data_IF_151895726606
#
_entry.id   IF_151895726606
#
_cell.length_a   1.000
_cell.length_b   1.000
_cell.length_c   1.000
_cell.angle_alpha   90.00
_cell.angle_beta   90.00
_cell.angle_gamma   90.00
#
_symmetry.space_group_name_H-M   'P 1'
#
loop_
_entity.id
_entity.type
_entity.pdbx_description
1 polymer ?
#
# COMPACT_ATOMS: atom_id res chain seq x y z
N UNK A 1 -27.05 -9.01 12.80
CA UNK A 1 -25.78 -8.45 12.41
C UNK A 1 -25.32 -8.58 11.14
N UNK A 2 -25.22 -7.56 9.79
CA UNK A 2 -25.26 -6.96 8.68
C UNK A 2 -24.25 -7.96 8.16
N UNK A 3 -24.41 -9.10 6.96
CA UNK A 3 -23.33 -9.48 6.92
C UNK A 3 -22.63 -8.86 5.35
N UNK A 4 -21.65 -8.07 5.77
CA UNK A 4 -20.50 -7.93 4.52
C UNK A 4 -19.96 -8.98 4.51
N UNK A 5 -19.38 -9.11 3.20
CA UNK A 5 -18.53 -10.27 3.15
C UNK A 5 -16.97 -10.28 3.51
N UNK A 6 -16.82 -11.49 4.30
CA UNK A 6 -15.67 -11.66 5.26
C UNK A 6 -14.27 -10.91 4.86
N UNK A 7 -14.57 -11.28 3.35
CA UNK A 7 -13.42 -10.65 2.17
C UNK A 7 -13.19 -9.57 2.55
N UNK A 8 -14.08 -8.59 3.02
CA UNK A 8 -13.81 -7.39 2.13
C UNK A 8 -13.59 -6.51 3.83
N UNK A 9 -13.71 -6.84 4.88
CA UNK A 9 -13.13 -6.95 6.17
C UNK A 9 -11.59 -7.21 5.87
N UNK A 10 -10.85 -8.33 5.53
CA UNK A 10 -9.66 -8.49 5.48
C UNK A 10 -9.06 -7.41 4.20
N UNK A 11 -10.30 -7.29 3.55
CA UNK A 11 -9.46 -5.92 2.83
C UNK A 11 -9.39 -4.71 3.53
N UNK A 12 -10.28 -4.13 4.16
CA UNK A 12 -9.64 -3.23 4.49
C UNK A 12 -8.80 -3.13 6.02
N UNK A 13 -8.85 -4.25 6.80
CA UNK A 13 -7.73 -4.97 7.73
C UNK A 13 -6.21 -4.27 7.09
N UNK A 14 -5.91 -4.88 5.76
CA UNK A 14 -4.40 -4.44 4.80
C UNK A 14 -4.67 -3.29 4.22
N UNK A 15 -5.56 -2.73 3.29
CA UNK A 15 -5.54 -1.46 2.83
C UNK A 15 -4.96 -0.62 4.56
N UNK A 16 -6.10 -0.51 5.34
CA UNK A 16 -5.68 0.15 6.32
C UNK A 16 -3.85 0.17 6.84
N UNK A 17 -3.67 -1.17 6.59
CA UNK A 17 -1.93 -1.25 7.62
C UNK A 17 -1.12 -0.90 6.55
N UNK A 18 -1.32 -0.71 5.25
CA UNK A 18 -0.84 -0.19 4.08
C UNK A 18 -0.59 1.17 3.92
N UNK A 19 -2.20 1.95 4.45
CA UNK A 19 -2.36 3.72 4.81
C UNK A 19 -1.23 3.94 5.97
N UNK A 20 -1.34 2.79 6.95
CA UNK A 20 -0.10 3.43 7.96
C UNK A 20 1.09 3.42 7.35
N UNK A 21 1.82 2.91 6.87
CA UNK A 21 2.86 2.06 6.14
C UNK A 21 3.13 3.91 5.39
N UNK A 22 2.18 3.81 4.19
CA UNK A 22 2.36 5.11 3.77
C UNK A 22 2.86 6.87 4.69
N UNK A 23 1.49 6.79 5.31
CA UNK A 23 1.78 8.01 6.63
C UNK A 23 3.24 7.73 7.36
N UNK A 24 3.64 6.96 7.76
CA UNK A 24 4.90 6.80 8.72
C UNK A 24 5.74 6.45 8.11
N UNK A 25 5.93 6.32 6.84
CA UNK A 25 7.29 5.40 6.42
C UNK A 25 7.38 6.20 5.41
N UNK A 26 6.46 6.21 4.40
CA UNK A 26 6.55 5.95 3.02
C UNK A 26 6.78 8.01 2.22
N UNK A 27 5.79 9.07 3.09
CA UNK A 27 5.27 9.88 2.63
C UNK A 27 6.26 10.71 3.30
N UNK A 28 6.64 10.30 4.68
CA UNK A 28 7.54 11.51 5.89
C UNK A 28 9.03 11.92 4.45
N UNK A 29 9.59 11.76 3.83
CA UNK A 29 10.11 12.23 2.39
C UNK A 29 9.00 13.53 2.09
N UNK A 30 8.09 13.61 1.80
CA UNK A 30 7.64 14.79 1.67
C UNK A 30 7.08 16.01 2.48
N UNK A 31 7.10 15.37 3.76
CA UNK A 31 6.48 16.18 5.38
C UNK A 31 7.72 17.43 5.07
N UNK A 32 6.99 18.64 5.37
CA UNK A 32 7.90 20.20 5.14
C UNK A 32 8.90 20.27 6.63
N UNK A 33 9.83 20.21 6.66
CA UNK A 33 11.10 19.76 7.67
C UNK A 33 10.56 20.19 8.98
N UNK A 34 10.21 21.02 8.87
CA UNK A 34 10.02 22.18 10.15
C UNK A 34 8.61 21.36 11.08
N UNK A 35 7.94 20.60 10.54
CA UNK A 35 6.86 19.23 10.81
C UNK A 35 7.49 18.06 11.88
N UNK A 36 9.03 17.84 11.42
CA UNK A 36 9.54 16.50 12.23
C UNK A 36 10.94 16.66 12.29
N UNK A 37 11.60 17.73 11.73
CA UNK A 37 13.28 17.72 11.97
C UNK A 37 13.73 17.88 13.61
N UNK A 38 13.28 19.21 13.88
CA UNK A 38 13.18 19.66 15.37
C UNK A 38 12.88 18.80 16.57
N UNK A 39 13.77 18.43 17.56
CA UNK A 39 13.18 17.66 18.66
C UNK A 39 11.74 18.08 19.25
N UNK A 40 11.33 19.25 19.02
CA UNK A 40 10.14 20.07 19.84
C UNK A 40 8.87 19.90 18.11
N UNK A 41 9.50 19.12 17.49
CA UNK A 41 8.21 19.67 16.25
C UNK A 41 7.07 18.75 16.37
N UNK A 42 6.18 18.64 16.29
CA UNK A 42 5.00 17.94 16.37
C UNK A 42 4.80 16.62 16.13
N UNK A 43 5.81 16.54 14.69
CA UNK A 43 5.65 15.57 13.98
C UNK A 43 7.26 14.33 14.41
N UNK A 44 8.19 14.72 15.45
CA UNK A 44 9.07 14.27 15.58
C UNK A 44 9.15 13.01 15.92
N UNK A 45 8.05 12.31 16.41
CA UNK A 45 7.85 10.85 16.89
C UNK A 45 8.20 9.95 15.46
N UNK A 46 7.91 11.01 14.30
CA UNK A 46 8.33 10.09 12.98
C UNK A 46 9.36 9.42 12.69
N UNK A 47 10.53 10.46 13.22
CA UNK A 47 12.32 10.09 12.72
C UNK A 47 12.11 9.01 13.95
N UNK A 48 11.62 8.94 15.40
CA UNK A 48 12.05 7.87 16.62
C UNK A 48 11.05 6.74 15.79
N UNK A 49 9.70 6.41 15.01
CA UNK A 49 9.52 5.34 14.68
C UNK A 49 10.01 4.75 13.13
N UNK A 50 10.90 5.74 12.62
CA UNK A 50 11.90 5.47 11.31
C UNK A 50 13.18 4.91 11.72
N UNK A 51 13.90 5.62 12.85
CA UNK A 51 14.98 5.05 13.36
C UNK A 51 14.54 3.37 14.48
N UNK A 52 13.64 3.30 14.62
CA UNK A 52 12.76 1.75 15.21
C UNK A 52 13.12 0.67 14.27
N UNK A 53 12.07 1.28 12.99
CA UNK A 53 12.11 0.02 11.78
C UNK A 53 13.19 -0.21 11.31
N UNK A 54 14.47 0.83 10.99
CA UNK A 54 15.36 0.56 10.10
C UNK A 54 16.30 0.03 11.10
N UNK A 55 16.17 -0.01 12.72
CA UNK A 55 17.06 -0.72 13.25
C UNK A 55 16.81 -2.04 13.64
N UNK A 56 15.53 -2.24 13.54
CA UNK A 56 14.91 -3.76 13.42
C UNK A 56 15.04 -4.39 12.13
N UNK A 57 14.47 -3.62 11.20
CA UNK A 57 14.95 -4.41 9.92
C UNK A 57 15.76 -4.39 9.18
N UNK A 58 16.95 -3.35 9.18
CA UNK A 58 17.90 -2.69 8.62
C UNK A 58 17.89 -2.55 6.84
N UNK A 59 16.05 -2.11 6.62
CA UNK A 59 15.29 -1.90 5.48
C UNK A 59 15.81 -0.71 4.38
N UNK A 60 16.73 -0.98 3.28
CA UNK A 60 17.57 -0.12 2.57
C UNK A 60 16.92 0.79 1.70
N UNK A 61 15.79 0.41 1.65
CA UNK A 61 14.75 1.93 0.85
C UNK A 61 14.67 3.37 1.23
N UNK A 62 14.48 3.13 2.97
CA UNK A 62 14.37 3.92 4.20
C UNK A 62 15.98 4.28 4.35
N UNK A 63 16.18 5.63 4.96
CA UNK A 63 17.14 5.88 5.80
C UNK A 63 16.56 6.95 6.78
N UNK A 64 17.42 7.04 7.41
CA UNK A 64 16.72 7.57 9.36
C UNK A 64 16.28 9.07 9.47
N UNK A 65 17.28 9.62 8.16
CA UNK A 65 16.55 10.93 7.75
C UNK A 65 16.15 11.25 6.59
N UNK A 66 14.76 11.52 6.26
CA UNK A 66 14.28 11.05 4.99
C UNK A 66 14.93 11.76 3.65
N UNK A 67 15.26 13.06 4.13
CA UNK A 67 16.18 14.19 3.35
C UNK A 67 17.96 13.75 2.67
N UNK A 68 18.39 13.07 3.85
CA UNK A 68 19.65 12.78 4.26
C UNK A 68 20.41 12.03 3.00
N UNK A 69 19.78 10.89 2.23
CA UNK A 69 19.49 10.38 1.08
C UNK A 69 18.87 10.20 0.08
N UNK A 70 19.00 10.40 -0.94
CA UNK A 70 18.23 10.58 -1.94
C UNK A 70 17.76 8.93 -2.17
N UNK A 71 16.42 8.51 -2.54
CA UNK A 71 15.81 7.28 -3.13
C UNK A 71 16.48 6.96 -4.29
N UNK A 72 16.29 5.74 -4.71
CA UNK A 72 17.02 5.56 -5.94
C UNK A 72 15.61 5.78 -6.98
N UNK A 73 16.16 6.41 -8.09
CA UNK A 73 14.82 7.47 -9.34
C UNK A 73 14.21 6.31 -9.19
N UNK A 74 13.64 5.05 -9.31
CA UNK A 74 12.59 4.38 -9.63
C UNK A 74 11.97 4.49 -8.25
N UNK A 75 12.48 4.45 -6.99
CA UNK A 75 11.90 4.15 -6.01
C UNK A 75 10.89 5.47 -5.76
N UNK A 76 11.85 6.59 -5.88
CA UNK A 76 11.56 8.14 -5.91
C UNK A 76 10.39 8.03 -6.84
N UNK A 77 10.17 7.70 -8.06
CA UNK A 77 9.02 7.83 -9.04
C UNK A 77 7.67 7.08 -8.38
N UNK A 78 7.68 5.72 -7.70
CA UNK A 78 7.17 5.33 -6.98
C UNK A 78 6.02 5.51 -5.77
N UNK A 79 6.99 6.71 -4.89
CA UNK A 79 6.44 7.38 -3.34
C UNK A 79 6.04 8.49 -4.38
N UNK A 80 5.75 9.16 -5.52
CA UNK A 80 5.19 10.38 -6.22
C UNK A 80 3.94 10.08 -6.61
N UNK A 81 4.03 8.43 -7.29
CA UNK A 81 2.73 7.47 -8.24
C UNK A 81 2.17 7.48 -6.25
N UNK A 82 3.19 7.35 -5.45
CA UNK A 82 2.26 6.60 -4.38
C UNK A 82 1.27 7.83 -3.22
N UNK A 83 2.23 9.02 -3.48
CA UNK A 83 1.29 9.90 -2.59
C UNK A 83 -0.23 10.96 -3.60
N UNK A 84 0.45 10.93 -5.14
CA UNK A 84 -0.63 11.66 -6.05
C UNK A 84 -2.16 10.23 -6.51
N UNK A 85 -1.70 8.89 -6.24
CA UNK A 85 -2.35 8.07 -6.34
C UNK A 85 -3.12 7.09 -5.52
N UNK A 86 -1.97 6.22 -5.34
CA UNK A 86 -2.39 5.39 -4.29
C UNK A 86 -2.82 5.61 -2.77
N UNK A 87 -2.18 7.00 -2.70
CA UNK A 87 -2.48 7.37 -0.87
C UNK A 87 -3.76 7.61 -0.87
N UNK A 88 -4.52 8.47 -2.23
CA UNK A 88 -5.90 9.27 -1.59
C UNK A 88 -6.67 7.88 -1.97
N UNK A 89 -6.25 6.78 -2.88
CA UNK A 89 -7.18 5.78 -2.76
C UNK A 89 -7.54 5.00 -2.03
N UNK A 90 -6.48 4.65 -0.93
CA UNK A 90 -6.38 4.04 0.22
C UNK A 90 -6.71 4.63 1.24
N UNK A 91 -7.21 5.81 1.77
CA UNK A 91 -8.01 6.78 2.37
C UNK A 91 -9.72 6.32 1.60
N UNK A 92 -9.87 6.74 0.68
CA UNK A 92 -11.16 6.48 -0.01
C UNK A 92 -11.28 5.01 0.30
N UNK A 93 -10.98 3.72 0.44
CA UNK A 93 -10.74 2.82 0.56
C UNK A 93 -11.49 2.45 1.78
N UNK A 94 -10.56 3.12 2.81
CA UNK A 94 -10.61 2.60 4.32
C UNK A 94 -11.67 3.56 4.52
N UNK A 95 -12.01 4.46 4.07
CA UNK A 95 -13.69 5.53 4.84
C UNK A 95 -14.83 4.29 4.03
N UNK A 96 -14.92 4.05 3.18
CA UNK A 96 -15.57 3.25 2.00
C UNK A 96 -15.92 2.01 2.95
N UNK A 97 -14.79 1.34 3.14
CA UNK A 97 -14.68 -0.20 3.57
C UNK A 97 -15.29 -0.32 5.27
N UNK A 98 -14.58 0.76 5.86
CA UNK A 98 -15.20 0.62 7.27
C UNK A 98 -16.60 1.37 7.74
N UNK A 99 -16.91 2.18 6.64
CA UNK A 99 -19.00 2.36 7.02
C UNK A 99 -19.67 0.94 7.08
N UNK A 100 -20.60 1.39 7.61
CA UNK A 100 -21.09 0.08 8.30
C UNK A 100 -22.61 0.08 7.12
N UNK A 101 -22.67 1.46 6.45
CA UNK A 101 -23.74 1.91 5.64
C UNK A 101 -23.59 0.90 4.42
N UNK A 102 -22.48 0.14 4.29
CA UNK A 102 -22.51 -0.52 3.13
C UNK A 102 -22.44 -2.00 2.88
N UNK A 103 -23.29 -2.41 2.64
CA UNK A 103 -24.06 -3.98 2.75
C UNK A 103 -22.66 -4.93 1.85
N UNK A 104 -22.60 -3.62 0.27
CA UNK A 104 -21.92 -4.36 -0.42
C UNK A 104 -21.30 -3.60 -1.40
N UNK A 105 -20.14 -3.74 -1.80
CA UNK A 105 -18.99 -2.77 -2.52
C UNK A 105 -19.91 -2.17 -3.74
N UNK A 106 -19.87 -1.14 -4.04
CA UNK A 106 -20.11 -0.81 -5.51
C UNK A 106 -18.85 -0.37 -6.39
N UNK A 107 -19.30 -0.53 -7.67
CA UNK A 107 -18.23 -0.78 -8.87
C UNK A 107 -17.10 0.71 -8.40
N UNK A 108 -17.78 1.53 -8.35
CA UNK A 108 -16.39 2.93 -7.82
C UNK A 108 -15.29 1.95 -6.95
N UNK A 109 -16.13 1.10 -5.69
CA UNK A 109 -15.30 1.01 -4.75
C UNK A 109 -14.03 0.34 -5.32
N UNK A 110 -14.79 -1.28 -6.28
CA UNK A 110 -14.17 -2.34 -6.56
C UNK A 110 -13.05 -1.41 -7.65
N UNK A 111 -13.33 -0.46 -8.25
CA UNK A 111 -12.56 -0.19 -9.21
C UNK A 111 -11.65 0.71 -8.69
N UNK A 112 -11.70 1.67 -7.34
CA UNK A 112 -10.95 2.06 -6.71
C UNK A 112 -9.51 1.08 -6.35
N UNK A 113 -10.14 -0.04 -5.34
CA UNK A 113 -9.33 -1.37 -5.23
C UNK A 113 -8.62 -1.74 -6.02
N UNK A 114 -9.25 -2.11 -7.15
CA UNK A 114 -8.60 -2.63 -8.30
C UNK A 114 -7.41 -1.80 -8.71
N UNK A 115 -7.25 -0.50 -8.79
CA UNK A 115 -6.36 0.83 -9.48
C UNK A 115 -4.94 0.62 -7.93
N UNK A 116 -5.71 0.40 -6.48
CA UNK A 116 -4.51 0.49 -5.84
C UNK A 116 -4.16 -0.77 -5.42
N UNK A 117 -4.38 -1.66 -5.59
CA UNK A 117 -4.07 -2.98 -5.81
C UNK A 117 -2.91 -3.20 -6.96
N UNK A 118 -3.30 -3.11 -8.06
CA UNK A 118 -2.41 -2.95 -9.22
C UNK A 118 -1.30 -2.41 -8.86
N UNK A 119 -1.34 -1.04 -8.01
CA UNK A 119 0.23 -0.05 -7.82
C UNK A 119 0.99 -0.50 -6.51
N UNK A 120 -0.25 -0.91 -5.86
CA UNK A 120 0.65 -1.36 -4.48
C UNK A 120 1.37 -2.87 -4.86
N UNK A 121 0.60 -3.64 -5.98
CA UNK A 121 1.46 -4.92 -6.55
C UNK A 121 3.07 -4.97 -7.03
N UNK A 122 2.83 -4.05 -8.10
CA UNK A 122 3.74 -3.29 -8.74
C UNK A 122 5.01 -2.78 -7.87
N UNK A 123 4.79 -1.65 -7.26
CA UNK A 123 5.76 -1.11 -6.49
C UNK A 123 6.44 -2.46 -5.05
N UNK A 124 5.58 -2.89 -4.78
CA UNK A 124 6.37 -4.27 -4.07
C UNK A 124 7.01 -5.56 -4.59
N UNK A 125 6.69 -5.74 -5.74
CA UNK A 125 7.57 -6.60 -6.77
C UNK A 125 8.17 -5.79 -7.54
N UNK A 126 8.95 -4.37 -7.71
CA UNK A 126 9.91 -4.01 -7.62
C UNK A 126 10.94 -3.93 -6.32
N UNK A 127 10.49 -3.35 -5.29
CA UNK A 127 11.12 -4.02 -4.11
C UNK A 127 11.76 -5.50 -3.96
N UNK A 128 11.05 -6.21 -3.99
CA UNK A 128 11.13 -7.78 -3.98
C UNK A 128 12.20 -7.78 -5.12
N UNK A 129 12.46 -7.36 -6.20
CA UNK A 129 13.54 -7.94 -7.47
C UNK A 129 14.44 -6.78 -6.90
N UNK A 130 14.71 -5.57 -6.23
CA UNK A 130 16.11 -5.00 -5.93
C UNK A 130 16.79 -5.88 -4.72
N UNK A 131 15.41 -6.07 -3.53
CA UNK A 131 16.22 -6.66 -2.78
C UNK A 131 16.75 -8.06 -3.06
N UNK A 132 16.06 -8.77 -4.28
CA UNK A 132 16.81 -10.46 -4.75
C UNK A 132 18.37 -10.07 -5.11
N UNK A 133 18.61 -9.06 -6.34
CA UNK A 133 20.18 -8.71 -6.70
C UNK A 133 20.68 -7.89 -5.91
N UNK A 134 19.95 -7.43 -4.47
CA UNK A 134 20.84 -6.59 -3.53
C UNK A 134 22.46 -7.54 -3.07
N UNK A 135 23.37 -7.33 -2.51
CA UNK A 135 24.80 -8.06 -2.36
C UNK A 135 24.23 -7.67 -0.94
N UNK A 136 24.65 -9.04 -0.38
CA UNK A 136 25.00 -9.30 1.07
C UNK A 136 25.67 -8.55 2.03
N UNK A 137 26.42 -8.02 1.39
CA UNK A 137 27.66 -6.66 1.94
C UNK A 137 26.39 -5.67 2.29
N UNK A 138 25.42 -5.49 1.83
CA UNK A 138 24.43 -4.27 2.52
C UNK A 138 23.97 -4.68 3.27
N UNK A 139 22.96 -5.70 3.09
CA UNK A 139 22.22 -6.30 4.11
C UNK A 139 22.53 -7.72 4.52
N UNK A 140 22.39 -8.06 5.88
CA UNK A 140 22.70 -9.26 6.29
C UNK A 140 21.45 -10.67 5.62
N UNK A 141 22.08 -11.77 5.73
CA UNK A 141 21.10 -12.94 5.17
C UNK A 141 19.91 -12.58 5.35
N UNK A 142 19.99 -12.73 6.84
CA UNK A 142 19.01 -12.99 7.53
C UNK A 142 17.72 -11.62 7.45
N UNK A 143 18.07 -10.22 7.99
CA UNK A 143 17.53 -9.37 7.53
C UNK A 143 16.73 -9.09 6.30
N UNK A 144 18.09 -9.58 5.14
CA UNK A 144 17.17 -9.58 4.07
C UNK A 144 16.12 -10.50 3.76
N UNK A 145 16.10 -11.80 3.87
CA UNK A 145 15.04 -12.96 4.08
C UNK A 145 14.00 -12.25 4.65
N UNK A 146 14.16 -11.90 5.95
CA UNK A 146 13.03 -11.07 6.77
C UNK A 146 12.29 -10.00 5.76
N UNK A 147 12.70 -9.25 5.68
CA UNK A 147 12.11 -8.04 4.73
C UNK A 147 11.21 -8.42 3.53
N UNK A 148 11.98 -9.50 2.80
CA UNK A 148 11.21 -10.05 1.31
C UNK A 148 10.33 -10.93 1.60
N UNK A 149 9.75 -11.67 2.45
CA UNK A 149 8.99 -12.73 3.13
C UNK A 149 8.31 -12.71 3.77
N UNK A 150 8.42 -11.50 4.76
CA UNK A 150 7.35 -10.87 5.87
C UNK A 150 6.96 -9.66 5.04
N UNK A 151 7.94 -8.68 4.94
CA UNK A 151 7.51 -7.14 4.15
C UNK A 151 6.72 -7.28 3.39
N UNK A 152 7.44 -7.52 2.20
CA UNK A 152 7.21 -7.12 0.81
C UNK A 152 6.88 -7.67 0.02
N UNK A 153 6.81 -9.47 0.02
CA UNK A 153 6.38 -10.08 -0.95
C UNK A 153 4.94 -10.57 -0.31
N UNK A 154 4.22 -9.65 1.34
CA UNK A 154 2.71 -10.20 1.44
C UNK A 154 2.15 -8.77 0.82
N UNK A 155 2.58 -7.78 0.54
CA UNK A 155 2.43 -6.93 0.00
C UNK A 155 2.46 -6.78 -1.67
N UNK A 156 2.65 -8.11 -2.14
CA UNK A 156 2.85 -8.42 -3.46
C UNK A 156 2.05 -9.51 -3.96
N UNK A 157 1.35 -10.11 -3.07
CA UNK A 157 0.99 -11.31 -3.28
C UNK A 157 -0.81 -11.19 -3.09
N UNK A 158 -1.08 -10.39 -1.48
CA UNK A 158 -2.34 -9.97 -1.21
C UNK A 158 -3.02 -8.82 -2.13
N UNK A 159 -2.25 -7.74 -2.36
CA UNK A 159 -3.11 -6.93 -3.62
C UNK A 159 -3.39 -7.46 -4.99
N UNK A 160 -2.25 -8.37 -5.37
CA UNK A 160 -3.16 -9.26 -6.53
C UNK A 160 -3.85 -10.06 -6.70
N UNK A 161 -4.02 -10.80 -5.25
CA UNK A 161 -5.41 -11.51 -5.21
C UNK A 161 -6.28 -10.55 -5.03
N UNK A 162 -6.39 -9.68 -4.43
CA UNK A 162 -7.76 -8.36 -4.73
C UNK A 162 -7.79 -7.79 -5.89
N UNK A 163 -7.09 -7.41 -6.79
CA UNK A 163 -6.49 -6.94 -7.61
C UNK A 163 -7.77 -8.14 -8.70
N UNK A 164 -7.46 -9.01 -8.76
CA UNK A 164 -8.32 -10.35 -9.67
C UNK A 164 -9.38 -10.43 -8.52
N UNK A 165 -9.85 -10.41 -7.56
CA UNK A 165 -11.39 -10.33 -6.64
C UNK A 165 -12.55 -9.06 -7.31
N UNK A 166 -11.33 -7.89 -7.20
CA UNK A 166 -12.12 -6.42 -8.07
C UNK A 166 -11.95 -6.53 -9.55
N UNK A 167 -11.65 -6.97 -10.11
CA UNK A 167 -11.83 -7.22 -12.07
C UNK A 167 -12.48 -8.09 -11.63
N UNK A 168 -13.14 -9.16 -11.77
CA UNK A 168 -14.00 -10.28 -11.57
C UNK A 168 -15.02 -9.63 -11.21
N UNK A 169 -15.01 -9.65 -10.28
CA UNK A 169 -16.55 -8.51 -9.48
C UNK A 169 -16.93 -7.76 -10.76
N UNK A 170 -15.94 -6.61 -10.96
CA UNK A 170 -16.96 -5.64 -12.36
C UNK A 170 -16.90 -6.38 -12.80
N UNK A 171 -16.55 -7.89 -13.55
CA UNK A 171 -16.64 -8.24 -15.35
C UNK A 171 -17.98 -8.86 -14.57
N UNK A 172 -18.30 -9.58 -14.06
CA UNK A 172 -19.69 -10.51 -13.67
C UNK A 172 -20.77 -9.04 -13.47
N UNK A 173 -20.73 -7.57 -12.98
CA UNK A 173 -21.64 -6.41 -13.10
C UNK A 173 -21.68 -5.80 -14.38
N UNK A 174 -20.90 -6.03 -15.38
CA UNK A 174 -20.64 -5.64 -16.88
C UNK A 174 -21.53 -6.85 -17.68
N UNK A 175 -21.25 -8.27 -17.12
CA UNK A 175 -21.93 -8.97 -17.97
C UNK A 175 -23.59 -9.53 -17.76
N UNK A 176 -23.80 -9.28 -16.18
CA UNK A 176 -25.14 -9.03 -15.88
C UNK A 176 -25.49 -7.99 -16.35
N UNK A 177 -25.22 -6.64 -16.95
CA UNK A 177 -25.66 -5.48 -17.40
C UNK A 177 -26.31 -5.96 -18.95
N UNK A 178 -25.10 -6.29 -19.69
CA UNK A 178 -25.30 -7.00 -21.15
C UNK A 178 -26.42 -7.94 -20.79
N UNK A 179 -26.35 -9.12 -20.21
CA UNK A 179 -27.52 -10.09 -20.51
C UNK A 179 -29.21 -9.25 -19.96
N UNK A 180 -29.14 -8.53 -19.25
CA UNK A 180 -30.47 -7.31 -19.24
C UNK A 180 -30.89 -6.68 -20.53
N UNK A 181 -30.09 -6.36 -20.82
CA UNK A 181 -30.15 -5.70 -22.09
C UNK A 181 -30.81 -6.10 -23.42
N UNK A 182 -29.91 -7.38 -23.14
CA UNK A 182 -29.83 -8.53 -24.51
C UNK A 182 -31.67 -9.05 -24.25
N UNK A 183 -32.41 -8.82 -23.02
CA UNK A 183 -33.54 -9.59 -22.85
C UNK A 183 -34.83 -8.07 -22.94
N UNK A 184 -34.37 -7.08 -22.61
CA UNK A 184 -35.31 -5.87 -23.29
C UNK A 184 -35.29 -5.63 -24.62
N UNK A 185 -34.53 -6.21 -25.31
CA UNK A 185 -35.46 -6.08 -26.69
C UNK A 185 -36.01 -7.40 -27.44
#
# INVERSE_FOLDING_TARGET
MSSKYRRDWAYLGIISIQLLGMIFLDLVAFYPKFLYARSSAPLHFLIAIRRLYIRKTGDPFFSVTPTAAPHSPWLQAFLWVELFVQFPLAVYLVWRLSSSRWRRTSVFVELAALVFSCLTFMGSVACCAELWSMSFIKLSAKKKSSLFWFTYLPFAIIPAIIAVDMYTRILLRFQRQEAHKAKTW
#
